data_IF_479050824794
#
_entry.id   IF_479050824794
#
_cell.length_a   1.000
_cell.length_b   1.000
_cell.length_c   1.000
_cell.angle_alpha   90.00
_cell.angle_beta   90.00
_cell.angle_gamma   90.00
#
_symmetry.space_group_name_H-M   'P 1'
#
loop_
_entity.id
_entity.type
_entity.pdbx_description
1 polymer ?
#
# COMPACT_ATOMS: atom_id res chain seq x y z
N UNK A 1 7.73 -25.66 -19.92
CA UNK A 1 6.15 -25.58 -19.88
C UNK A 1 5.77 -25.14 -21.33
N UNK A 2 4.33 -26.01 -21.90
CA UNK A 2 3.76 -25.76 -22.88
C UNK A 2 2.50 -25.27 -22.66
N UNK A 3 2.55 -24.24 -22.13
CA UNK A 3 1.56 -23.11 -21.84
C UNK A 3 1.04 -22.61 -22.86
N UNK A 4 -0.58 -22.12 -23.26
CA UNK A 4 -0.61 -21.31 -23.65
C UNK A 4 -1.63 -20.40 -23.02
N UNK A 5 -1.64 -19.48 -23.36
CA UNK A 5 -2.67 -18.52 -22.95
C UNK A 5 -1.32 -17.69 -21.42
N UNK A 6 -2.35 -17.52 -20.24
CA UNK A 6 -1.99 -16.34 -19.32
C UNK A 6 -0.99 -17.76 -18.12
N UNK A 7 -0.11 -16.90 -17.86
CA UNK A 7 0.84 -17.48 -16.81
C UNK A 7 0.75 -16.32 -15.57
N UNK A 8 1.35 -16.59 -14.27
CA UNK A 8 1.56 -15.73 -13.26
C UNK A 8 2.95 -16.36 -12.65
N UNK A 9 3.92 -15.38 -12.62
CA UNK A 9 5.08 -16.18 -12.12
C UNK A 9 5.43 -14.93 -10.92
N UNK A 10 6.10 -15.83 -9.81
CA UNK A 10 6.43 -14.82 -8.54
C UNK A 10 7.97 -15.17 -8.39
N UNK A 11 8.73 -14.22 -8.44
CA UNK A 11 9.88 -14.33 -7.91
C UNK A 11 10.31 -13.52 -6.77
N UNK A 12 12.10 -14.06 -6.23
CA UNK A 12 12.51 -12.98 -5.65
C UNK A 12 13.75 -13.07 -5.87
N UNK A 13 14.42 -11.65 -5.67
CA UNK A 13 15.50 -11.30 -6.37
C UNK A 13 16.68 -11.18 -4.91
N UNK A 14 17.47 -11.83 -4.84
CA UNK A 14 18.81 -12.19 -4.15
C UNK A 14 19.60 -11.74 -4.58
N UNK A 15 20.89 -11.13 -4.20
CA UNK A 15 21.45 -11.03 -4.57
C UNK A 15 22.12 -11.11 -5.54
N UNK A 16 21.62 -10.38 -6.81
CA UNK A 16 21.75 -10.11 -7.74
C UNK A 16 21.14 -11.62 -8.71
N UNK A 17 20.43 -12.35 -8.18
CA UNK A 17 20.26 -13.56 -8.69
C UNK A 17 18.43 -13.52 -8.39
N UNK A 18 17.87 -14.35 -9.76
CA UNK A 18 16.46 -14.60 -9.59
C UNK A 18 16.17 -16.16 -9.30
N UNK A 19 15.46 -15.72 -8.17
CA UNK A 19 14.73 -16.53 -7.88
C UNK A 19 13.34 -17.32 -7.94
N UNK A 20 12.49 -18.65 -8.85
CA UNK A 20 10.85 -18.76 -8.77
C UNK A 20 10.64 -19.61 -8.25
N UNK A 21 9.75 -19.03 -6.95
CA UNK A 21 9.08 -18.98 -5.64
C UNK A 21 8.09 -19.99 -6.27
N UNK A 22 7.15 -19.70 -7.24
CA UNK A 22 5.99 -19.99 -8.00
C UNK A 22 5.43 -19.85 -9.47
N UNK A 23 4.97 -20.58 -9.68
CA UNK A 23 4.49 -20.14 -11.58
C UNK A 23 3.07 -21.30 -11.34
N UNK A 24 2.27 -19.95 -11.81
CA UNK A 24 0.72 -20.65 -12.06
C UNK A 24 0.37 -20.28 -13.70
N UNK A 25 0.10 -21.27 -14.13
CA UNK A 25 0.03 -21.40 -15.82
C UNK A 25 -1.60 -21.42 -15.68
N UNK A 26 -2.28 -20.08 -15.64
CA UNK A 26 -3.75 -19.90 -15.21
C UNK A 26 -3.52 -18.50 -14.98
N UNK A 27 -5.29 -17.95 -14.97
CA UNK A 27 -5.50 -17.06 -14.69
C UNK A 27 -5.73 -16.37 -13.09
N UNK A 28 -5.09 -15.24 -13.27
CA UNK A 28 -5.35 -14.74 -11.40
C UNK A 28 -5.53 -13.40 -11.36
N UNK A 29 -5.90 -13.26 -9.93
CA UNK A 29 -6.82 -11.72 -9.70
C UNK A 29 -6.37 -10.47 -10.12
N UNK A 30 -5.31 -11.11 -10.60
CA UNK A 30 -3.86 -9.68 -10.53
C UNK A 30 -4.51 -9.21 -12.19
N UNK A 31 -5.19 -10.58 -13.20
CA UNK A 31 -5.13 -10.88 -14.83
C UNK A 31 -6.07 -9.02 -15.10
N UNK A 32 -7.60 -9.13 -14.61
CA UNK A 32 -8.71 -8.21 -14.20
C UNK A 32 -7.84 -6.17 -14.48
N UNK A 33 -6.78 -6.38 -12.94
CA UNK A 33 -6.18 -5.27 -13.08
C UNK A 33 -5.07 -4.78 -13.32
N UNK A 34 -4.19 -5.70 -13.60
CA UNK A 34 -3.60 -5.26 -15.57
C UNK A 34 -3.83 -4.64 -16.43
N UNK A 35 -4.83 -5.68 -16.75
CA UNK A 35 -5.68 -5.38 -18.11
C UNK A 35 -6.55 -4.20 -18.39
N UNK A 36 -6.74 -3.30 -17.21
CA UNK A 36 -7.98 -1.93 -17.10
C UNK A 36 -6.24 -1.05 -16.91
N UNK A 37 -4.78 -1.26 -16.27
CA UNK A 37 -3.81 -0.45 -16.27
C UNK A 37 -3.47 0.27 -17.37
N UNK A 38 -2.66 -1.38 -18.22
CA UNK A 38 -2.29 -1.33 -19.64
C UNK A 38 -3.42 -1.26 -21.17
N UNK A 39 -4.15 -1.16 -20.76
CA UNK A 39 -5.50 -1.00 -21.54
C UNK A 39 -5.21 -2.31 -22.64
N UNK A 40 -4.54 -3.45 -22.47
CA UNK A 40 -4.58 -4.72 -22.66
C UNK A 40 -5.45 -5.99 -22.50
N UNK A 41 -6.00 -6.38 -23.31
CA UNK A 41 -7.43 -7.29 -22.86
C UNK A 41 -7.06 -8.68 -22.96
N UNK A 42 -6.35 -8.52 -21.62
CA UNK A 42 -5.61 -10.38 -21.52
C UNK A 42 -6.21 -11.45 -21.48
N UNK A 43 -7.24 -11.13 -21.06
CA UNK A 43 -8.10 -12.47 -21.22
C UNK A 43 -9.22 -12.69 -22.60
N UNK A 44 -9.25 -12.15 -23.18
CA UNK A 44 -9.97 -12.12 -24.59
C UNK A 44 -8.48 -12.53 -25.88
N UNK A 45 -7.21 -11.72 -25.08
CA UNK A 45 -6.06 -12.45 -25.71
C UNK A 45 -5.80 -13.71 -25.65
N UNK A 46 -5.37 -14.63 -24.08
CA UNK A 46 -5.58 -15.54 -23.89
C UNK A 46 -6.10 -16.76 -24.43
N UNK A 47 -8.01 -16.36 -24.51
CA UNK A 47 -8.65 -17.04 -25.04
C UNK A 47 -8.13 -17.68 -26.48
N UNK A 48 -8.24 -16.52 -27.47
CA UNK A 48 -8.03 -16.18 -28.94
C UNK A 48 -6.61 -17.13 -29.23
N UNK A 49 -5.61 -17.38 -28.27
CA UNK A 49 -4.42 -18.17 -28.08
C UNK A 49 -4.85 -19.25 -27.94
N UNK A 50 -5.78 -19.92 -26.67
CA UNK A 50 -5.90 -21.09 -26.77
C UNK A 50 -6.78 -21.65 -27.86
N UNK A 51 -7.13 -21.23 -28.56
CA UNK A 51 -8.25 -21.09 -29.83
C UNK A 51 -7.07 -21.60 -31.11
N UNK A 52 -6.11 -20.91 -30.91
CA UNK A 52 -5.13 -21.59 -31.88
C UNK A 52 -4.35 -19.99 -32.60
N UNK A 53 -4.94 -18.67 -32.41
CA UNK A 53 -4.14 -17.61 -33.03
C UNK A 53 -2.75 -17.39 -32.14
N UNK A 54 -2.28 -16.74 -33.02
CA UNK A 54 -1.07 -15.89 -32.88
C UNK A 54 -1.19 -14.64 -32.12
N UNK A 55 0.02 -14.01 -30.79
CA UNK A 55 -0.02 -12.60 -30.42
C UNK A 55 0.56 -11.90 -31.79
N UNK A 56 1.03 -12.48 -32.46
CA UNK A 56 1.74 -11.43 -33.68
C UNK A 56 0.43 -11.45 -34.16
N UNK A 57 -0.19 -12.64 -34.84
CA UNK A 57 -1.56 -12.28 -35.92
C UNK A 57 -2.55 -10.91 -35.26
N UNK A 58 -2.60 -11.03 -34.33
CA UNK A 58 -3.14 -9.48 -32.96
C UNK A 58 -2.21 -8.94 -32.94
N UNK A 59 -1.52 -7.89 -33.39
CA UNK A 59 -0.72 -7.21 -33.17
C UNK A 59 0.08 -7.01 -32.34
N UNK A 60 0.58 -8.33 -31.17
CA UNK A 60 1.47 -8.03 -29.97
C UNK A 60 2.96 -8.67 -30.62
N UNK A 61 3.82 -8.14 -29.89
CA UNK A 61 5.28 -8.71 -30.54
C UNK A 61 5.23 -9.42 -28.82
N UNK A 62 6.35 -9.69 -29.24
CA UNK A 62 7.35 -10.34 -27.72
C UNK A 62 7.86 -9.02 -27.01
N UNK A 63 8.30 -9.34 -25.78
CA UNK A 63 8.99 -8.37 -24.74
C UNK A 63 7.36 -7.99 -23.55
N UNK A 64 8.47 -6.65 -23.50
CA UNK A 64 7.90 -5.71 -22.41
C UNK A 64 6.55 -5.26 -22.89
N UNK A 65 5.33 -4.86 -22.32
CA UNK A 65 4.62 -3.85 -23.10
C UNK A 65 4.64 -2.53 -22.55
N UNK A 66 4.78 -1.56 -23.05
CA UNK A 66 5.18 -0.08 -22.91
C UNK A 66 4.14 0.31 -21.22
N UNK A 67 5.13 1.00 -20.75
CA UNK A 67 4.41 1.59 -19.08
C UNK A 67 3.29 2.31 -19.43
N UNK A 68 1.84 2.52 -18.62
CA UNK A 68 0.93 3.14 -18.51
C UNK A 68 1.11 4.38 -18.83
N UNK A 69 1.10 5.84 -18.44
CA UNK A 69 1.29 7.56 -18.34
C UNK A 69 0.37 7.78 -16.92
N UNK A 70 -0.27 6.62 -16.46
CA UNK A 70 -0.62 6.64 -15.32
C UNK A 70 -0.25 5.62 -14.06
N UNK A 71 -0.24 6.55 -12.82
CA UNK A 71 0.11 5.14 -11.86
C UNK A 71 -1.01 4.90 -11.46
N UNK A 72 -0.68 3.64 -11.36
CA UNK A 72 -1.52 2.69 -10.64
C UNK A 72 -1.54 2.34 -9.63
N UNK A 73 -1.79 2.29 -8.35
CA UNK A 73 -2.52 1.89 -6.95
C UNK A 73 -3.13 0.43 -6.74
N UNK A 74 -2.68 -0.65 -6.89
CA UNK A 74 -3.37 -2.10 -5.95
C UNK A 74 -3.24 -1.54 -4.63
N UNK A 75 -4.89 -1.43 -4.02
CA UNK A 75 -5.15 -1.31 -2.43
C UNK A 75 -5.82 -2.86 -1.94
N UNK A 76 -5.28 -3.38 -1.31
CA UNK A 76 -6.02 -4.77 -0.68
C UNK A 76 -7.22 -4.33 0.06
N UNK A 77 -8.20 -5.42 -0.10
CA UNK A 77 -9.88 -5.26 0.63
C UNK A 77 -9.44 -6.15 1.73
N UNK A 78 -10.14 -5.96 2.96
CA UNK A 78 -9.97 -6.97 4.11
C UNK A 78 -11.26 -7.19 4.80
N UNK A 79 -11.92 -7.91 4.81
CA UNK A 79 -13.26 -8.09 5.33
C UNK A 79 -13.29 -8.35 7.09
N UNK A 80 -12.31 -7.88 7.54
CA UNK A 80 -11.98 -8.36 8.69
C UNK A 80 -12.81 -7.46 9.72
N UNK A 81 -13.56 -6.65 9.52
CA UNK A 81 -14.44 -5.27 9.74
C UNK A 81 -15.67 -5.87 10.12
N UNK A 82 -16.29 -6.68 9.26
CA UNK A 82 -17.53 -7.54 9.14
C UNK A 82 -17.63 -8.60 9.96
N UNK A 83 -16.03 -9.69 10.83
CA UNK A 83 -16.11 -10.56 11.36
C UNK A 83 -15.31 -10.66 12.71
N UNK A 84 -16.02 -10.53 13.53
CA UNK A 84 -16.06 -10.48 15.30
C UNK A 84 -14.71 -11.76 15.28
N UNK A 85 -13.40 -11.64 16.12
CA UNK A 85 -12.36 -12.73 16.27
C UNK A 85 -11.84 -13.47 15.22
N UNK A 86 -11.24 -12.45 14.15
CA UNK A 86 -10.61 -12.67 13.03
C UNK A 86 -9.12 -12.59 13.44
N UNK A 87 -7.99 -13.09 13.25
CA UNK A 87 -6.95 -12.78 13.26
C UNK A 87 -6.61 -11.68 11.99
N UNK A 88 -6.41 -10.69 12.07
CA UNK A 88 -5.62 -9.17 11.62
C UNK A 88 -4.41 -9.43 11.75
N UNK A 89 -3.74 -10.72 11.87
CA UNK A 89 -2.06 -10.24 11.57
C UNK A 89 -1.77 -10.53 10.46
N UNK A 90 -1.24 -10.23 9.77
CA UNK A 90 -0.19 -10.39 8.10
C UNK A 90 0.25 -11.46 8.26
N UNK A 91 0.40 -12.68 7.39
CA UNK A 91 1.27 -13.55 7.08
C UNK A 91 1.54 -13.69 6.01
N UNK A 92 2.01 -15.16 5.92
CA UNK A 92 1.96 -15.86 4.49
C UNK A 92 1.06 -16.28 3.57
N UNK A 93 0.02 -15.88 4.18
CA UNK A 93 -1.25 -16.60 4.23
C UNK A 93 -1.74 -15.43 3.11
N UNK A 94 -2.47 -15.36 2.39
CA UNK A 94 -3.34 -14.41 1.69
C UNK A 94 -4.54 -14.33 2.64
N UNK A 95 -4.91 -13.02 3.38
CA UNK A 95 -6.34 -12.53 3.98
C UNK A 95 -7.02 -11.84 3.00
N UNK A 96 -6.92 -11.21 2.53
CA UNK A 96 -7.17 -9.89 1.62
C UNK A 96 -8.26 -10.74 0.95
N UNK A 97 -9.67 -9.81 0.77
CA UNK A 97 -10.72 -10.59 0.17
C UNK A 97 -11.22 -9.85 -0.97
N UNK A 98 -10.39 -8.81 -1.45
CA UNK A 98 -10.80 -8.17 -2.98
C UNK A 98 -9.72 -7.43 -2.90
N UNK A 99 -9.03 -6.95 -3.77
CA UNK A 99 -8.48 -5.51 -4.57
C UNK A 99 -9.44 -4.35 -5.03
N UNK A 100 -8.84 -3.06 -4.80
CA UNK A 100 -9.03 -2.18 -5.35
C UNK A 100 -8.42 -1.32 -6.19
N UNK A 101 -8.44 -1.00 -7.51
CA UNK A 101 -7.41 0.23 -7.93
C UNK A 101 -7.73 1.58 -7.79
N UNK A 102 -6.48 2.11 -7.66
CA UNK A 102 -6.56 3.71 -8.03
C UNK A 102 -5.17 3.97 -8.61
N UNK A 103 -5.93 5.22 -9.56
CA UNK A 103 -5.59 5.43 -11.15
C UNK A 103 -5.24 6.77 -11.09
N UNK A 104 -3.93 7.49 -11.24
CA UNK A 104 -3.65 8.70 -11.35
C UNK A 104 -3.25 9.52 -12.15
N UNK A 105 -2.69 10.51 -12.58
CA UNK A 105 -1.36 11.26 -13.03
C UNK A 105 -0.24 11.28 -11.95
N UNK A 106 -0.50 11.44 -10.74
CA UNK A 106 0.47 11.34 -9.65
C UNK A 106 0.24 10.18 -8.53
N UNK A 107 1.08 10.17 -8.01
CA UNK A 107 1.09 8.73 -7.06
C UNK A 107 0.13 8.93 -5.89
N UNK A 108 -0.02 10.37 -5.38
CA UNK A 108 -0.83 10.86 -3.88
C UNK A 108 -1.75 10.48 -4.39
N UNK A 109 -2.58 11.34 -5.66
CA UNK A 109 -4.09 11.08 -6.38
C UNK A 109 -4.11 9.30 -6.64
N UNK A 110 -3.02 8.65 -7.10
CA UNK A 110 -3.73 7.27 -7.55
C UNK A 110 -3.95 6.67 -6.07
N UNK A 111 -2.85 6.60 -4.96
CA UNK A 111 -2.59 6.45 -4.03
C UNK A 111 -4.45 6.91 -2.78
N UNK A 112 -4.54 8.14 -2.59
CA UNK A 112 -5.48 8.56 -2.15
C UNK A 112 -7.07 8.17 -2.79
N UNK A 113 -7.14 8.09 -4.53
CA UNK A 113 -8.12 7.34 -4.44
C UNK A 113 -7.99 6.21 -4.70
N UNK A 114 -7.48 4.85 -4.25
CA UNK A 114 -7.09 3.59 -3.82
C UNK A 114 -7.38 3.27 -2.15
N UNK A 115 -7.10 4.24 -1.52
CA UNK A 115 -7.30 4.47 -0.22
C UNK A 115 -8.88 4.00 -0.07
N UNK A 116 -9.07 5.42 -0.32
CA UNK A 116 -10.83 5.57 -0.19
C UNK A 116 -11.96 4.99 -1.05
N UNK A 117 -11.58 4.11 -1.92
CA UNK A 117 -12.21 2.82 -2.53
C UNK A 117 -11.63 1.80 -1.99
N UNK A 118 -11.03 1.93 -1.02
CA UNK A 118 -10.69 0.33 0.00
C UNK A 118 -11.95 0.62 1.41
N UNK A 119 -12.31 2.00 1.14
CA UNK A 119 -12.66 2.33 2.51
C UNK A 119 -12.12 2.88 3.36
N UNK A 120 -11.26 3.39 3.14
CA UNK A 120 -11.10 4.47 4.12
C UNK A 120 -11.14 6.05 4.55
N UNK A 121 -11.17 6.59 5.06
CA UNK A 121 -11.94 7.78 5.38
C UNK A 121 -10.51 8.31 5.80
N UNK A 122 -9.72 9.25 5.25
CA UNK A 122 -8.51 10.67 4.89
C UNK A 122 -9.28 11.64 5.86
N UNK A 123 -8.47 11.11 7.48
CA UNK A 123 -8.36 12.06 7.71
C UNK A 123 -7.50 12.90 8.40
N UNK A 124 -7.46 14.78 8.28
CA UNK A 124 -6.41 15.86 8.09
C UNK A 124 -6.16 16.03 9.56
N UNK A 125 -7.05 15.88 10.58
CA UNK A 125 -6.57 15.94 11.90
C UNK A 125 -6.75 15.03 12.84
N UNK A 126 -6.29 15.39 14.31
CA UNK A 126 -6.56 15.06 15.49
C UNK A 126 -4.95 13.71 15.80
N UNK A 127 -5.13 12.77 16.37
CA UNK A 127 -4.00 11.89 16.98
C UNK A 127 -3.18 11.13 15.57
N UNK A 128 -1.52 10.72 15.63
CA UNK A 128 -1.11 9.66 15.35
C UNK A 128 -0.59 8.68 16.64
N UNK A 129 -0.74 7.47 16.67
CA UNK A 129 -0.47 6.82 17.34
C UNK A 129 0.29 6.37 17.08
N UNK A 130 2.07 6.14 17.95
CA UNK A 130 2.93 5.47 16.80
C UNK A 130 3.70 4.53 18.04
N UNK A 131 3.73 3.10 17.55
CA UNK A 131 4.26 1.91 18.46
C UNK A 131 5.31 1.31 17.17
N UNK A 132 6.65 1.92 17.48
CA UNK A 132 7.38 0.88 16.35
C UNK A 132 8.69 0.23 17.39
N UNK A 133 8.71 -0.61 16.96
CA UNK A 133 10.03 -1.73 17.14
C UNK A 133 11.55 -0.72 17.10
N UNK A 134 12.06 -1.66 17.60
CA UNK A 134 13.72 -0.86 18.21
C UNK A 134 14.68 -0.34 16.74
N UNK A 135 14.67 -1.38 15.87
CA UNK A 135 15.00 -1.12 14.65
C UNK A 135 14.65 0.32 13.82
N UNK A 136 13.56 0.38 13.73
CA UNK A 136 12.56 1.10 12.96
C UNK A 136 12.49 2.85 13.50
N UNK A 137 13.12 2.82 14.92
CA UNK A 137 13.57 4.22 15.58
C UNK A 137 14.11 5.07 14.82
N UNK A 138 15.44 4.69 14.00
CA UNK A 138 15.87 5.90 13.64
C UNK A 138 15.39 6.28 12.84
N UNK A 139 14.39 5.93 11.74
CA UNK A 139 13.71 6.57 10.54
C UNK A 139 12.55 7.08 11.24
N UNK A 140 12.37 7.19 12.64
CA UNK A 140 10.61 7.81 12.73
C UNK A 140 11.32 9.09 12.31
N UNK A 141 12.40 10.01 12.74
CA UNK A 141 12.14 11.53 12.69
C UNK A 141 11.98 12.36 11.72
N UNK A 142 11.81 12.12 10.60
CA UNK A 142 11.52 12.76 9.21
C UNK A 142 10.41 12.79 9.27
N UNK A 143 9.67 11.06 9.30
CA UNK A 143 8.13 11.03 9.05
C UNK A 143 7.51 11.38 10.22
N UNK A 144 7.82 11.73 11.35
CA UNK A 144 6.96 12.00 12.51
C UNK A 144 6.96 13.75 12.51
N UNK A 145 8.33 14.43 11.80
CA UNK A 145 8.02 15.79 11.38
C UNK A 145 6.69 16.19 10.59
N UNK A 146 6.64 15.79 9.49
CA UNK A 146 5.83 15.69 8.51
C UNK A 146 4.41 15.86 8.93
N UNK A 147 3.62 14.87 9.65
CA UNK A 147 2.59 14.35 10.57
C UNK A 147 2.38 15.71 11.61
N UNK A 148 3.51 16.15 12.43
CA UNK A 148 3.43 17.15 13.03
C UNK A 148 3.01 18.67 12.29
N UNK A 149 3.78 18.81 10.74
CA UNK A 149 3.90 19.73 10.07
C UNK A 149 2.33 19.77 9.40
N UNK A 150 1.96 19.06 9.26
CA UNK A 150 0.75 19.26 9.45
C UNK A 150 -0.76 19.29 10.30
N UNK A 151 -0.08 19.31 11.44
CA UNK A 151 -0.60 19.96 13.01
C UNK A 151 -1.57 18.19 13.56
N UNK A 152 -1.44 17.05 12.91
CA UNK A 152 -1.52 15.82 14.24
C UNK A 152 -0.71 15.95 15.56
N UNK A 153 -1.79 15.96 16.43
CA UNK A 153 -0.77 15.48 17.67
C UNK A 153 -0.36 14.30 17.65
N UNK A 154 0.81 14.00 18.37
CA UNK A 154 2.09 12.50 18.35
C UNK A 154 1.24 11.96 19.49
N UNK A 155 0.65 10.23 19.73
CA UNK A 155 0.57 9.53 20.70
C UNK A 155 1.79 8.68 20.16
N UNK A 156 2.68 8.54 21.50
CA UNK A 156 3.58 7.22 21.14
C UNK A 156 3.81 6.23 22.45
N UNK A 157 4.19 4.90 22.65
CA UNK A 157 4.80 4.25 23.32
C UNK A 157 5.73 4.67 23.92
N UNK A 158 6.24 3.66 25.22
CA UNK A 158 7.15 4.48 26.18
C UNK A 158 8.20 4.77 25.34
N UNK A 159 9.16 3.34 24.72
CA UNK A 159 10.03 3.70 23.90
C UNK A 159 10.10 4.42 22.63
N UNK A 160 9.21 4.32 22.32
CA UNK A 160 8.99 5.28 20.79
C UNK A 160 9.05 7.07 21.19
N UNK A 161 8.09 6.93 22.73
CA UNK A 161 8.30 8.00 22.85
C UNK A 161 9.46 9.10 23.32
N UNK A 162 10.29 8.21 23.60
CA UNK A 162 11.46 8.39 24.53
C UNK A 162 12.58 9.22 23.29
N UNK A 163 11.99 7.98 22.03
CA UNK A 163 13.25 8.32 20.78
C UNK A 163 13.13 9.73 20.25
N UNK A 164 11.61 9.78 20.28
CA UNK A 164 11.18 10.96 19.68
C UNK A 164 11.58 12.33 20.28
N UNK A 165 11.36 12.24 21.74
CA UNK A 165 11.45 13.19 22.17
C UNK A 165 12.91 13.91 22.17
N UNK A 166 14.15 12.66 22.41
CA UNK A 166 15.49 12.52 22.31
C UNK A 166 16.13 13.48 20.62
N UNK A 167 15.48 13.50 19.74
CA UNK A 167 14.97 14.13 18.70
C UNK A 167 14.77 15.60 18.31
N UNK A 168 13.74 15.87 19.56
CA UNK A 168 13.57 16.79 19.52
C UNK A 168 12.36 17.21 19.04
N UNK A 169 11.41 15.89 19.21
CA UNK A 169 9.75 15.91 18.30
C UNK A 169 9.33 15.46 19.66
N UNK A 170 7.87 16.77 19.98
CA UNK A 170 7.35 16.68 20.90
C UNK A 170 6.11 15.20 20.90
N UNK A 171 6.05 14.38 22.07
CA UNK A 171 5.04 13.52 21.70
C UNK A 171 4.58 13.31 23.02
N UNK A 172 3.05 13.10 23.02
CA UNK A 172 2.41 12.76 24.42
C UNK A 172 2.45 10.66 24.46
N UNK A 173 3.49 10.51 25.98
CA UNK A 173 3.64 9.19 26.05
C UNK A 173 1.90 8.53 26.18
N UNK A 174 2.43 7.42 26.16
CA UNK A 174 0.85 6.72 26.11
C UNK A 174 1.39 5.05 26.83
N UNK A 175 0.52 4.53 27.82
CA UNK A 175 1.08 3.34 28.19
C UNK A 175 0.17 2.17 27.59
N UNK A 176 0.78 0.72 26.87
CA UNK A 176 0.17 -0.22 26.92
C UNK A 176 -0.75 -0.56 28.11
N UNK A 177 -1.89 -1.27 27.62
CA UNK A 177 -3.04 -1.88 28.45
C UNK A 177 -2.47 -2.53 30.07
N UNK A 178 -1.13 -3.50 29.48
CA UNK A 178 -0.39 -4.14 31.06
C UNK A 178 0.35 -3.22 31.34
N UNK A 179 0.79 -2.10 31.01
CA UNK A 179 1.47 -1.20 31.62
C UNK A 179 0.88 -0.24 32.68
N UNK A 180 -0.57 -0.40 32.41
CA UNK A 180 -1.06 1.37 32.95
C UNK A 180 -2.18 0.79 34.31
N UNK A 181 -2.35 1.73 35.35
CA UNK A 181 -2.54 1.77 36.51
C UNK A 181 -4.08 2.04 35.96
N UNK A 182 -4.97 1.46 36.93
CA UNK A 182 -6.27 2.04 36.87
C UNK A 182 -6.61 3.09 37.17
N UNK A 183 -7.49 3.75 35.83
CA UNK A 183 -7.85 5.48 35.88
C UNK A 183 -6.87 5.71 34.47
N UNK A 184 -5.54 5.24 34.04
CA UNK A 184 -4.53 5.87 33.01
C UNK A 184 -4.87 5.91 31.80
N UNK A 185 -5.08 6.74 30.79
CA UNK A 185 -5.05 6.15 29.76
C UNK A 185 -4.33 5.71 28.75
N UNK A 186 -4.74 5.15 28.45
CA UNK A 186 -3.84 3.43 27.43
C UNK A 186 -4.18 3.73 25.99
N UNK A 187 -3.32 3.20 25.26
CA UNK A 187 -3.36 2.43 23.40
C UNK A 187 -4.52 2.32 23.07
N UNK A 188 -5.66 1.63 24.03
CA UNK A 188 -6.75 1.15 23.19
C UNK A 188 -7.37 2.12 23.89
N UNK A 189 -8.17 2.69 25.09
CA UNK A 189 -8.55 4.08 25.48
C UNK A 189 -8.59 5.20 24.48
N UNK A 190 -7.83 5.38 24.28
CA UNK A 190 -7.23 6.72 23.19
C UNK A 190 -8.32 6.49 21.39
N UNK A 191 -7.60 5.29 21.61
CA UNK A 191 -8.63 4.65 20.51
C UNK A 191 -10.50 5.12 20.14
N UNK A 192 -10.85 4.16 21.16
CA UNK A 192 -12.05 4.52 21.80
C UNK A 192 -12.94 5.36 22.13
N UNK A 193 -12.32 6.61 22.08
CA UNK A 193 -12.53 7.98 22.92
C UNK A 193 -12.22 8.76 21.27
N UNK A 194 -11.69 8.26 20.04
CA UNK A 194 -12.16 8.49 18.97
C UNK A 194 -11.17 9.84 19.08
N UNK A 195 -9.96 9.85 19.61
CA UNK A 195 -8.38 10.90 19.91
C UNK A 195 -7.55 10.58 18.66
N UNK A 196 -7.85 9.23 17.88
CA UNK A 196 -6.41 8.60 16.68
C UNK A 196 -7.42 8.52 15.47
N UNK A 197 -6.45 9.25 14.46
CA UNK A 197 -6.93 9.13 13.14
C UNK A 197 -6.47 7.89 12.32
N UNK A 198 -4.96 7.85 12.80
CA UNK A 198 -4.37 7.00 12.81
C UNK A 198 -3.08 6.16 12.99
N UNK A 199 -3.16 4.56 13.09
CA UNK A 199 -2.30 3.90 13.78
C UNK A 199 -0.96 3.71 13.07
N UNK A 200 0.24 4.09 13.59
CA UNK A 200 1.58 3.18 13.24
C UNK A 200 2.16 2.41 14.15
N UNK A 201 1.93 1.15 13.24
CA UNK A 201 2.22 -0.01 14.35
C UNK A 201 3.44 -1.30 13.84
N UNK A 202 4.76 -1.11 13.98
CA UNK A 202 5.87 -1.68 13.56
C UNK A 202 5.81 -3.00 14.46
N UNK A 203 5.73 -4.38 14.31
CA UNK A 203 5.95 -5.47 15.60
C UNK A 203 7.29 -6.13 14.57
N UNK A 204 7.92 -6.67 16.18
CA UNK A 204 8.59 -8.22 15.72
C UNK A 204 7.63 -8.98 15.00
N UNK A 205 8.48 -9.83 14.38
CA UNK A 205 7.94 -10.87 14.11
C UNK A 205 7.74 -12.23 15.03
N UNK A 206 6.44 -12.81 15.03
CA UNK A 206 6.46 -13.98 15.30
C UNK A 206 4.88 -13.30 15.33
N UNK A 207 4.01 -15.02 15.69
CA UNK A 207 2.77 -15.42 16.28
C UNK A 207 2.37 -15.35 17.83
N UNK A 208 2.22 -14.44 18.77
CA UNK A 208 1.71 -14.65 19.86
C UNK A 208 0.43 -13.79 19.96
N UNK A 209 -0.49 -14.32 20.15
CA UNK A 209 -2.06 -13.69 20.14
C UNK A 209 -1.80 -12.73 21.42
N UNK A 210 -1.70 -12.75 22.27
CA UNK A 210 -1.42 -12.13 23.63
C UNK A 210 -0.73 -10.89 23.85
N UNK A 211 -0.25 -10.20 22.50
CA UNK A 211 0.99 -9.00 22.67
C UNK A 211 0.10 -7.70 22.32
N UNK A 212 0.15 -6.90 23.02
CA UNK A 212 -0.35 -5.86 22.71
C UNK A 212 -0.44 -5.20 21.15
N UNK A 213 0.20 -5.27 20.61
CA UNK A 213 0.65 -4.83 19.04
C UNK A 213 -0.78 -5.66 18.48
N UNK A 214 -1.11 -7.11 18.99
CA UNK A 214 -1.99 -7.31 17.85
C UNK A 214 -3.11 -7.56 18.50
N UNK A 215 -3.13 -6.87 19.42
CA UNK A 215 -4.78 -6.09 20.13
C UNK A 215 -5.23 -4.61 20.09
N UNK A 216 -4.11 -4.29 19.85
CA UNK A 216 -4.12 -2.54 18.76
C UNK A 216 -4.42 -2.57 17.52
N UNK A 217 -4.05 -3.48 16.91
CA UNK A 217 -4.39 -3.65 15.38
C UNK A 217 -5.75 -4.43 15.53
N UNK A 218 -6.14 -5.10 16.31
CA UNK A 218 -7.64 -6.16 16.14
C UNK A 218 -8.34 -4.65 16.90
N UNK A 219 -7.90 -3.53 17.34
CA UNK A 219 -9.13 -2.57 17.96
C UNK A 219 -9.14 -1.29 16.82
N UNK A 220 -7.95 -1.21 16.10
CA UNK A 220 -7.93 -0.38 14.96
C UNK A 220 -9.03 -0.54 13.60
N UNK A 221 -8.83 -2.33 13.54
CA UNK A 221 -9.97 -2.38 12.40
C UNK A 221 -11.73 -2.56 12.91
N UNK A 222 -11.77 -2.98 13.90
CA UNK A 222 -12.90 -2.87 14.77
C UNK A 222 -13.16 -1.19 14.82
N UNK A 223 -12.73 -0.28 14.90
CA UNK A 223 -13.23 0.77 15.06
C UNK A 223 -12.86 1.78 13.78
N UNK A 224 -12.41 0.86 12.18
CA UNK A 224 -12.06 1.77 11.04
C UNK A 224 -10.99 2.74 11.22
N UNK A 225 -10.33 2.54 12.09
CA UNK A 225 -9.03 3.47 12.00
C UNK A 225 -7.94 2.39 11.11
N UNK A 226 -7.25 3.92 10.33
CA UNK A 226 -6.09 3.34 9.35
C UNK A 226 -4.68 3.08 10.32
N UNK A 227 -4.19 1.57 10.32
CA UNK A 227 -3.40 1.10 10.67
C UNK A 227 -2.07 0.21 10.04
N UNK A 228 -1.24 1.30 9.72
CA UNK A 228 0.27 0.98 9.09
C UNK A 228 1.33 0.53 9.59
N UNK A 229 1.61 -0.56 8.89
CA UNK A 229 2.73 -1.73 9.53
C UNK A 229 3.93 -1.77 8.90
N UNK A 230 4.08 -0.58 8.11
CA UNK A 230 5.86 -0.07 7.84
C UNK A 230 5.61 1.67 7.74
N UNK A 231 7.02 2.27 7.72
CA UNK A 231 7.72 3.11 8.06
C UNK A 231 6.98 3.53 6.26
N UNK A 232 7.24 3.01 5.36
CA UNK A 232 7.46 3.17 4.14
C UNK A 232 5.90 3.85 3.93
N UNK A 233 4.91 2.85 4.26
CA UNK A 233 3.71 3.20 3.73
C UNK A 233 3.18 4.05 4.35
N UNK A 234 3.58 4.48 5.75
CA UNK A 234 3.14 5.98 6.55
C UNK A 234 3.95 7.04 6.25
N UNK A 235 5.02 6.80 5.09
CA UNK A 235 5.50 7.81 4.58
C UNK A 235 4.68 8.46 3.23
N UNK A 236 4.11 7.45 2.64
CA UNK A 236 3.61 7.24 1.68
C UNK A 236 1.90 8.03 1.83
N UNK A 237 1.30 7.78 2.99
CA UNK A 237 0.38 8.38 3.31
C UNK A 237 0.51 9.44 3.96
N UNK A 238 1.65 10.36 4.51
CA UNK A 238 1.93 11.18 4.79
C UNK A 238 1.84 12.54 3.81
N UNK A 239 2.78 12.12 2.36
CA UNK A 239 2.46 12.44 1.42
C UNK A 239 0.87 12.97 1.00
N UNK A 240 0.65 12.01 0.54
CA UNK A 240 -1.20 11.76 0.34
C UNK A 240 -1.91 12.80 1.03
N UNK A 241 -1.50 12.78 2.58
CA UNK A 241 -1.76 14.00 3.07
C UNK A 241 -2.52 15.56 3.05
N UNK A 242 -0.55 15.43 2.39
CA UNK A 242 0.06 17.23 2.96
C UNK A 242 -0.74 17.19 1.17
N UNK A 243 -0.71 15.88 0.10
CA UNK A 243 -0.86 16.49 -1.47
C UNK A 243 -2.64 17.36 -1.52
N UNK A 244 -3.30 16.81 -0.20
CA UNK A 244 -4.35 17.85 -0.10
C UNK A 244 -5.59 17.36 -0.95
N UNK A 245 -5.63 16.11 -1.97
CA UNK A 245 -6.52 15.37 -2.64
C UNK A 245 -7.91 14.85 -1.47
N UNK A 246 -9.19 15.48 -2.17
CA UNK A 246 -10.74 15.19 -2.12
C UNK A 246 -11.05 14.79 -2.89
N UNK A 247 -12.78 14.23 -2.85
CA UNK A 247 -13.47 13.72 -3.65
C UNK A 247 -13.68 15.10 -5.28
N UNK A 248 -13.47 16.23 -4.60
CA UNK A 248 -13.62 17.12 -5.64
C UNK A 248 -12.81 17.47 -6.36
N UNK A 249 -11.65 17.30 -5.95
CA UNK A 249 -10.39 17.52 -7.01
C UNK A 249 -9.74 16.58 -7.52
N UNK A 250 -9.94 15.64 -7.39
CA UNK A 250 -9.46 14.35 -8.55
C UNK A 250 -10.22 14.45 -9.85
N UNK A 251 -8.87 14.29 -10.53
CA UNK A 251 -9.40 13.95 -11.96
C UNK A 251 -10.08 12.64 -12.20
N UNK A 252 -11.09 12.37 -12.93
CA UNK A 252 -11.12 11.37 -14.00
C UNK A 252 -10.65 10.58 -14.87
N UNK A 253 -10.49 9.20 -14.39
CA UNK A 253 -9.49 8.61 -15.40
C UNK A 253 -10.74 7.05 -16.29
N UNK A 254 -10.83 7.85 -18.08
CA UNK A 254 -11.63 6.36 -18.37
C UNK A 254 -10.80 5.16 -18.56
N UNK A 255 -10.88 4.64 -17.44
CA UNK A 255 -10.34 3.09 -18.06
C UNK A 255 -10.69 2.14 -18.87
N UNK A 256 -11.59 2.75 -19.49
CA UNK A 256 -12.47 1.70 -20.90
C UNK A 256 -11.43 2.46 -22.06
N UNK A 257 -11.10 3.41 -22.53
CA UNK A 257 -10.34 4.11 -23.08
C UNK A 257 -8.80 4.40 -22.78
N UNK A 258 -8.68 4.15 -22.11
CA UNK A 258 -6.63 3.62 -22.35
C UNK A 258 -6.47 2.67 -23.34
N UNK A 259 -5.70 3.63 -23.79
CA UNK A 259 -5.97 2.99 -25.42
C UNK A 259 -4.83 1.78 -25.49
N UNK A 260 -5.60 0.75 -26.45
CA UNK A 260 -5.34 -0.22 -26.78
C UNK A 260 -4.46 -0.65 -28.21
N UNK A 261 -3.58 -1.90 -27.84
CA UNK A 261 -3.12 -2.24 -29.21
C UNK A 261 -1.79 -1.68 -29.85
N UNK A 262 -1.35 -2.23 -30.91
CA UNK A 262 -0.70 -1.65 -31.33
C UNK A 262 -0.04 -0.22 -31.58
N UNK A 263 -1.60 0.48 -31.93
CA UNK A 263 -1.70 2.13 -32.14
C UNK A 263 -1.46 2.49 -30.94
N UNK A 264 -1.68 2.32 -29.70
CA UNK A 264 -1.51 2.88 -28.13
C UNK A 264 -0.11 2.49 -28.04
N UNK A 265 0.78 1.89 -28.11
CA UNK A 265 2.06 1.31 -28.43
C UNK A 265 2.95 2.74 -28.88
N UNK A 266 2.61 3.16 -30.08
CA UNK A 266 2.70 4.41 -30.63
C UNK A 266 3.11 5.91 -29.75
N UNK A 267 1.09 5.66 -29.28
CA UNK A 267 1.21 7.07 -28.60
C UNK A 267 1.58 6.59 -27.00
N UNK A 268 1.39 5.72 -26.33
CA UNK A 268 2.00 5.97 -25.30
C UNK A 268 3.54 5.57 -25.21
N UNK A 269 4.16 5.73 -26.22
CA UNK A 269 5.53 5.97 -26.48
C UNK A 269 5.86 7.24 -26.34
N UNK A 270 5.21 7.95 -26.76
CA UNK A 270 4.93 9.94 -27.21
C UNK A 270 4.76 10.34 -26.01
N UNK A 271 3.78 9.90 -24.90
CA UNK A 271 3.57 10.21 -23.61
C UNK A 271 5.17 10.79 -22.47
N UNK A 272 4.79 11.59 -21.87
CA UNK A 272 5.59 11.97 -21.16
C UNK A 272 5.66 10.87 -19.58
N UNK A 273 6.80 10.15 -19.21
CA UNK A 273 6.27 9.30 -18.87
C UNK A 273 6.45 10.02 -17.40
N UNK A 274 5.30 9.58 -16.24
CA UNK A 274 4.82 9.93 -14.70
C UNK A 274 6.79 10.27 -14.54
N UNK A 275 6.60 11.18 -13.68
CA UNK A 275 8.16 11.71 -12.67
C UNK A 275 8.46 10.59 -12.18
N UNK A 276 9.43 10.13 -11.37
CA UNK A 276 10.00 9.20 -10.94
C UNK A 276 10.08 9.40 -9.38
N UNK A 277 8.87 9.09 -8.18
CA UNK A 277 9.26 9.02 -7.25
C UNK A 277 10.16 8.94 -6.38
N UNK A 278 11.15 9.97 -6.24
CA UNK A 278 12.01 10.04 -4.87
C UNK A 278 11.57 9.82 -3.59
N UNK A 279 10.83 8.35 -2.75
CA UNK A 279 10.61 8.00 -1.67
C UNK A 279 11.46 8.56 -0.88
N UNK A 280 11.28 9.46 0.21
CA UNK A 280 12.96 9.98 1.26
C UNK A 280 13.35 8.55 1.90
N UNK A 281 14.46 8.27 1.56
CA UNK A 281 15.23 7.05 2.57
C UNK A 281 15.37 5.92 1.87
N UNK A 282 14.96 5.80 0.10
CA UNK A 282 14.92 5.10 -1.33
C UNK A 282 15.34 5.41 -2.10
N UNK A 283 16.92 5.06 -2.52
CA UNK A 283 17.63 5.42 -3.17
C UNK A 283 17.30 3.89 -4.67
N UNK A 284 16.32 4.07 -5.18
CA UNK A 284 16.01 3.26 -6.35
C UNK A 284 17.35 2.97 -7.39
N UNK A 285 18.36 1.73 -6.89
CA UNK A 285 19.90 1.95 -7.72
C UNK A 285 19.30 1.64 -9.11
N UNK A 286 18.98 3.03 -10.04
CA UNK A 286 19.24 2.31 -11.40
C UNK A 286 20.52 1.52 -11.75
N UNK A 287 20.23 0.14 -12.27
CA UNK A 287 21.53 -0.16 -12.72
C UNK A 287 21.42 0.00 -14.40
N UNK A 288 21.75 1.35 -15.08
CA UNK A 288 22.46 1.24 -15.79
C UNK A 288 23.04 0.06 -16.77
N UNK A 289 22.59 -0.51 -17.73
CA UNK A 289 22.41 -1.52 -18.16
C UNK A 289 24.15 -0.98 -19.81
N UNK A 290 24.90 -1.59 -19.52
CA UNK A 290 25.86 -1.26 -20.05
C UNK A 290 25.94 -2.59 -21.30
#
# INVERSE_FOLDING_TARGET
MNTKGLINIQYVLHEDTIYIIEVNPRSSRTVPYISKVTGVPMVDLATRIMMGEKLADMGYETGLYPCSPYYAVKVPVFSCEKLSNVDTQLGPEMKSTGEVLGIARTMEEALFKGLVAAGYTMKREGGVLISVRDTDKSDLRELVKEYVAMGFHIYATSGTASRLNSVGISSTLVKKPKEAKEGEETTISLLEEGKISYVISTSKTGRQPGRDSVRLRRKTVELGIPCLTSLDTAAVLALTLESQYNEDNVELVDIAHIAHGAAARKELSQMEKPEEIQIPGYVLQEHEND
#
